data_IF_707253355012
#
_entry.id   IF_707253355012
#
_cell.length_a   1.000
_cell.length_b   1.000
_cell.length_c   1.000
_cell.angle_alpha   90.00
_cell.angle_beta   90.00
_cell.angle_gamma   90.00
#
_symmetry.space_group_name_H-M   'P 1'
#
loop_
_entity.id
_entity.type
_entity.pdbx_description
1 polymer ?
#
# COMPACT_ATOMS: atom_id res chain seq x y z
N UNK A 1 -9.59 9.67 -7.78
CA UNK A 1 -10.31 9.74 -8.86
C UNK A 1 -10.08 7.58 -9.15
N UNK A 2 -10.79 6.67 -9.11
CA UNK A 2 -10.33 5.62 -8.74
C UNK A 2 -9.74 4.78 -10.48
N UNK A 3 -8.35 3.79 -9.97
CA UNK A 3 -7.89 3.74 -11.31
C UNK A 3 -6.77 2.35 -10.91
N UNK A 4 -6.62 1.62 -11.82
CA UNK A 4 -5.97 -0.04 -11.98
C UNK A 4 -4.73 0.24 -11.91
N UNK A 5 -4.10 0.84 -13.00
CA UNK A 5 -2.73 1.15 -13.62
C UNK A 5 -1.54 2.13 -13.26
N UNK A 6 -0.92 2.14 -12.76
CA UNK A 6 0.42 2.98 -12.64
C UNK A 6 1.74 2.72 -13.41
N UNK A 7 1.11 3.78 -14.61
CA UNK A 7 2.60 3.91 -15.93
C UNK A 7 3.63 4.60 -15.35
N UNK A 8 4.49 4.25 -16.15
CA UNK A 8 5.53 5.27 -15.38
C UNK A 8 6.38 5.65 -17.40
N UNK A 9 6.50 6.60 -17.40
CA UNK A 9 7.00 7.26 -18.72
C UNK A 9 8.18 7.95 -18.42
N UNK A 10 9.57 7.46 -19.22
CA UNK A 10 10.53 8.45 -19.61
C UNK A 10 10.64 9.06 -20.49
N UNK A 11 10.95 10.50 -20.87
CA UNK A 11 11.14 10.82 -21.91
C UNK A 11 12.61 11.81 -21.78
N UNK A 12 13.52 11.23 -23.67
CA UNK A 12 14.59 12.09 -23.76
C UNK A 12 15.94 11.59 -22.95
N UNK A 13 16.65 11.04 -23.49
CA UNK A 13 17.84 11.96 -23.71
C UNK A 13 18.86 10.97 -24.91
N UNK A 14 19.48 12.11 -25.82
CA UNK A 14 20.32 11.36 -26.98
C UNK A 14 21.70 11.13 -26.23
N UNK A 15 22.21 9.97 -26.45
CA UNK A 15 24.05 9.40 -26.46
C UNK A 15 24.10 9.74 -24.94
N UNK A 16 24.82 8.81 -24.01
CA UNK A 16 25.82 8.65 -23.50
C UNK A 16 25.15 7.40 -22.76
N UNK A 17 26.40 6.36 -22.17
CA UNK A 17 26.57 5.16 -21.76
C UNK A 17 25.45 5.22 -20.48
N UNK A 18 24.56 4.22 -19.95
CA UNK A 18 24.54 3.28 -18.36
C UNK A 18 22.47 3.55 -18.49
N UNK A 19 21.86 2.66 -17.71
CA UNK A 19 20.98 1.78 -17.11
C UNK A 19 20.04 2.90 -16.46
N UNK A 20 18.94 3.18 -16.58
CA UNK A 20 17.88 3.68 -15.64
C UNK A 20 17.29 2.96 -14.57
N UNK A 21 17.17 3.14 -13.74
CA UNK A 21 16.54 2.47 -12.50
C UNK A 21 15.78 3.16 -11.40
N UNK A 22 14.23 2.70 -11.19
CA UNK A 22 13.25 2.90 -10.52
C UNK A 22 12.72 2.02 -9.19
N UNK A 23 12.31 2.19 -8.36
CA UNK A 23 11.52 1.76 -7.44
C UNK A 23 10.35 2.87 -6.83
N UNK A 24 9.26 1.50 -7.17
CA UNK A 24 7.79 2.24 -6.65
C UNK A 24 7.31 1.45 -5.65
N UNK A 25 7.10 2.67 -4.62
CA UNK A 25 5.94 2.39 -4.15
C UNK A 25 4.32 3.34 -3.92
N UNK A 26 3.30 2.13 -3.89
CA UNK A 26 2.09 2.60 -3.89
C UNK A 26 1.87 2.61 -2.15
N UNK A 27 2.05 3.51 -1.68
CA UNK A 27 1.52 3.52 -0.15
C UNK A 27 0.03 4.12 -0.53
N UNK A 28 -0.90 3.53 -0.46
CA UNK A 28 -2.59 4.13 -0.19
C UNK A 28 -2.03 4.24 1.51
N UNK A 29 -2.13 5.37 1.67
CA UNK A 29 -2.89 5.73 3.17
C UNK A 29 -4.43 5.48 3.83
N UNK A 30 -4.54 4.62 4.37
CA UNK A 30 -5.66 4.47 4.73
C UNK A 30 -6.30 2.76 5.24
N UNK A 31 -7.06 2.60 6.32
CA UNK A 31 -7.59 1.59 7.03
C UNK A 31 -8.31 0.76 5.28
N UNK A 32 -7.51 -0.31 4.91
CA UNK A 32 -7.64 -1.44 4.06
C UNK A 32 -9.14 -2.17 4.67
N UNK A 33 -9.83 -2.76 5.76
CA UNK A 33 -10.69 -3.34 5.90
C UNK A 33 -12.50 -2.68 5.41
N UNK A 34 -12.14 -1.27 5.12
CA UNK A 34 -13.20 -0.88 4.73
C UNK A 34 -13.71 -0.88 3.56
N UNK A 35 -13.10 -1.80 2.47
CA UNK A 35 -13.45 -1.61 1.08
C UNK A 35 -13.16 -3.28 0.93
N UNK A 36 -12.91 -4.02 2.16
CA UNK A 36 -13.03 -5.83 2.27
C UNK A 36 -14.11 -6.29 2.25
N UNK A 37 -14.58 -7.32 2.05
CA UNK A 37 -15.75 -8.25 2.17
C UNK A 37 -15.11 -8.87 3.70
N UNK A 38 -16.70 -8.97 4.33
CA UNK A 38 -16.54 -9.64 5.50
C UNK A 38 -17.41 -10.75 5.96
N UNK A 39 -17.25 -11.43 6.77
CA UNK A 39 -17.92 -12.88 7.42
C UNK A 39 -17.56 -13.47 8.49
N UNK A 40 -18.26 -14.17 9.26
CA UNK A 40 -17.95 -14.72 10.62
C UNK A 40 -18.65 -15.97 10.63
N UNK A 41 -18.68 -16.88 11.34
CA UNK A 41 -18.65 -18.29 11.62
C UNK A 41 -20.15 -18.22 11.73
N UNK A 42 -20.87 -17.63 12.96
CA UNK A 42 -21.82 -17.51 13.26
C UNK A 42 -22.61 -15.87 13.64
N UNK A 43 -23.78 -15.49 13.82
CA UNK A 43 -24.42 -14.37 14.11
C UNK A 43 -25.30 -14.47 14.94
N UNK A 44 -25.09 -13.69 16.57
CA UNK A 44 -25.51 -13.23 17.31
C UNK A 44 -26.92 -12.17 17.17
N UNK A 45 -28.01 -12.20 16.95
CA UNK A 45 -29.23 -11.46 16.81
C UNK A 45 -28.48 -10.51 15.08
N UNK A 46 -28.69 -9.19 15.45
CA UNK A 46 -28.22 -7.95 14.92
C UNK A 46 -26.65 -7.74 14.88
N UNK A 47 -25.59 -8.23 15.43
CA UNK A 47 -24.62 -8.00 15.40
C UNK A 47 -23.67 -9.00 14.55
N UNK A 48 -23.50 -8.06 13.12
CA UNK A 48 -23.32 -8.43 11.99
C UNK A 48 -21.68 -8.64 11.89
N UNK A 49 -21.38 -9.34 10.43
CA UNK A 49 -19.83 -9.17 10.29
C UNK A 49 -19.48 -7.62 10.16
N UNK A 50 -20.52 -7.30 9.33
CA UNK A 50 -19.92 -5.65 8.49
C UNK A 50 -19.49 -4.24 9.81
N UNK A 51 -20.02 -5.14 11.01
CA UNK A 51 -19.35 -3.67 11.99
C UNK A 51 -18.48 -3.61 12.52
N UNK A 52 -17.10 -4.72 12.34
CA UNK A 52 -16.29 -4.43 12.29
C UNK A 52 -15.60 -3.48 11.62
N UNK A 53 -16.03 -3.30 10.56
CA UNK A 53 -15.57 -2.12 9.27
C UNK A 53 -16.15 -1.08 8.74
N UNK A 54 -17.18 -0.52 9.60
CA UNK A 54 -18.25 0.55 9.29
C UNK A 54 -17.89 1.82 9.83
N UNK A 55 -16.19 1.79 10.58
CA UNK A 55 -15.83 3.03 10.87
C UNK A 55 -16.46 3.30 11.91
N UNK A 56 -17.16 2.52 12.67
CA UNK A 56 -17.86 3.02 14.32
C UNK A 56 -17.46 1.87 15.19
N UNK A 57 -16.37 2.44 15.80
CA UNK A 57 -15.57 2.00 17.02
C UNK A 57 -16.62 1.64 18.18
N UNK A 58 -17.54 1.27 18.23
CA UNK A 58 -18.73 1.02 19.13
C UNK A 58 -19.30 2.17 19.70
N UNK A 59 -18.85 3.44 20.04
CA UNK A 59 -18.87 4.78 20.57
C UNK A 59 -20.55 5.50 19.85
N UNK A 60 -21.48 5.13 18.92
CA UNK A 60 -22.19 5.91 18.42
C UNK A 60 -23.79 5.37 18.25
N UNK A 61 -23.64 3.96 18.48
CA UNK A 61 -24.59 3.06 19.46
C UNK A 61 -24.38 1.77 19.80
N UNK A 62 -24.68 1.97 21.14
CA UNK A 62 -24.11 0.80 22.26
C UNK A 62 -24.44 -0.92 22.32
N UNK A 63 -25.56 -0.94 21.63
CA UNK A 63 -25.90 -2.29 21.37
C UNK A 63 -25.55 -2.98 20.16
N UNK A 64 -25.51 -2.35 18.97
CA UNK A 64 -25.36 -2.88 17.35
C UNK A 64 -24.07 -2.53 16.67
N UNK A 65 -23.34 -1.97 17.38
CA UNK A 65 -22.08 -1.53 16.65
C UNK A 65 -20.71 -2.36 16.68
N UNK A 66 -21.22 -4.01 17.05
CA UNK A 66 -20.14 -4.62 17.27
C UNK A 66 -20.59 -5.99 16.48
N UNK A 67 -19.50 -6.89 16.15
CA UNK A 67 -19.89 -8.15 15.63
C UNK A 67 -19.98 -8.86 17.00
N UNK A 68 -20.81 -10.07 16.62
CA UNK A 68 -20.72 -11.02 17.46
C UNK A 68 -21.03 -12.78 16.92
N UNK A 69 -20.42 -13.57 17.29
CA UNK A 69 -20.87 -14.97 17.01
C UNK A 69 -21.45 -15.48 18.17
N UNK A 70 -22.42 -16.74 17.67
CA UNK A 70 -22.93 -17.59 19.14
C UNK A 70 -21.92 -18.09 19.90
N UNK A 71 -22.25 -18.59 20.99
CA UNK A 71 -21.50 -19.66 21.30
C UNK A 71 -21.24 -20.65 21.13
N UNK A 72 -20.06 -20.95 20.41
CA UNK A 72 -19.41 -22.10 19.84
C UNK A 72 -18.13 -22.48 19.60
N UNK A 73 -17.47 -23.25 18.98
CA UNK A 73 -16.56 -23.64 19.33
C UNK A 73 -15.75 -23.22 18.08
N UNK A 74 -13.99 -22.69 18.39
CA UNK A 74 -13.23 -21.83 17.28
C UNK A 74 -13.99 -21.30 16.46
N UNK A 75 -14.42 -20.46 17.13
CA UNK A 75 -15.36 -18.80 16.21
C UNK A 75 -14.35 -18.02 15.57
N UNK A 76 -15.08 -17.41 14.37
CA UNK A 76 -13.84 -16.64 13.75
C UNK A 76 -14.50 -15.72 13.22
N UNK A 77 -14.03 -14.90 12.26
CA UNK A 77 -13.91 -13.33 11.77
C UNK A 77 -13.14 -13.59 10.50
N UNK A 78 -13.77 -13.50 9.04
CA UNK A 78 -12.54 -13.26 8.30
C UNK A 78 -12.97 -11.68 7.43
N UNK A 79 -12.29 -11.52 6.96
CA UNK A 79 -11.82 -9.94 6.41
C UNK A 79 -11.15 -10.55 4.78
N UNK A 80 -11.85 -10.62 3.41
CA UNK A 80 -10.94 -10.77 2.55
C UNK A 80 -10.87 -9.04 1.82
N UNK A 81 -9.44 -8.95 1.73
CA UNK A 81 -9.24 -7.85 1.75
C UNK A 81 -8.99 -7.52 0.21
N UNK A 82 -9.58 -8.55 -0.79
CA UNK A 82 -9.93 -9.06 -2.14
C UNK A 82 -8.22 -8.57 -3.27
N UNK A 83 -7.07 -8.24 -2.64
CA UNK A 83 -6.24 -8.51 -3.36
C UNK A 83 -4.74 -9.30 -1.95
N UNK A 84 -4.35 -9.15 -2.50
CA UNK A 84 -2.49 -10.08 -1.44
C UNK A 84 -2.10 -8.73 -0.99
N UNK A 85 -1.76 -8.09 0.39
CA UNK A 85 -1.56 -6.98 1.21
C UNK A 85 -0.21 -7.68 1.51
N UNK A 86 0.68 -6.56 1.37
CA UNK A 86 1.75 -6.92 2.69
C UNK A 86 1.37 -6.23 3.94
N UNK A 87 0.82 -6.90 4.77
CA UNK A 87 -0.04 -6.18 6.08
C UNK A 87 1.19 -6.21 7.17
N UNK A 88 1.36 -4.43 7.07
CA UNK A 88 2.33 -3.60 8.38
C UNK A 88 1.61 -3.75 9.89
N UNK A 89 0.68 -4.03 9.83
CA UNK A 89 -0.31 -3.67 10.75
C UNK A 89 -1.69 -4.11 10.91
N UNK A 90 -2.15 -4.08 12.05
CA UNK A 90 -3.55 -4.35 12.59
C UNK A 90 -4.22 -3.65 13.40
N UNK A 91 -5.51 -3.04 13.86
CA UNK A 91 -6.00 -2.56 14.82
C UNK A 91 -7.09 -3.28 15.24
N UNK A 92 -7.19 -3.35 16.50
CA UNK A 92 -8.43 -4.02 16.81
C UNK A 92 -9.52 -3.35 18.02
N UNK A 93 -10.69 -2.67 17.78
CA UNK A 93 -10.80 -2.03 19.00
C UNK A 93 -12.01 -3.13 19.34
N UNK A 94 -12.04 -3.64 20.80
CA UNK A 94 -13.07 -4.40 21.94
C UNK A 94 -14.26 -3.58 22.41
N UNK A 95 -14.79 -4.73 22.89
CA UNK A 95 -16.58 -4.35 23.37
C UNK A 95 -16.36 -3.24 24.80
N UNK A 96 -17.04 -2.38 24.97
CA UNK A 96 -16.97 -1.38 25.89
C UNK A 96 -18.24 -1.56 27.04
N UNK A 97 -17.81 -3.14 27.10
CA UNK A 97 -18.82 -3.61 28.52
C UNK A 97 -18.07 -4.64 29.34
N UNK A 98 -18.97 -5.00 30.70
CA UNK A 98 -18.20 -5.84 31.52
C UNK A 98 -17.81 -7.47 31.08
N UNK A 99 -17.96 -7.79 29.11
CA UNK A 99 -17.26 -9.11 28.77
C UNK A 99 -16.44 -8.54 27.79
N UNK A 100 -15.38 -7.66 27.99
CA UNK A 100 -14.15 -7.30 26.99
C UNK A 100 -13.13 -8.28 27.29
N UNK A 101 -13.33 -9.24 28.03
CA UNK A 101 -12.36 -9.92 28.49
C UNK A 101 -12.29 -11.95 27.79
N UNK A 102 -13.60 -11.65 26.93
CA UNK A 102 -14.38 -13.02 25.89
C UNK A 102 -12.98 -13.00 24.34
N UNK A 103 -12.50 -11.87 23.93
CA UNK A 103 -11.43 -11.71 23.02
C UNK A 103 -10.02 -12.38 23.67
N UNK A 104 -9.74 -12.45 24.93
CA UNK A 104 -8.79 -12.80 25.16
C UNK A 104 -8.17 -14.20 24.96
N UNK A 105 -6.81 -14.54 24.18
CA UNK A 105 -6.38 -15.17 23.55
C UNK A 105 -6.73 -15.54 22.01
N UNK A 106 -7.57 -14.35 21.59
CA UNK A 106 -7.91 -14.75 19.87
C UNK A 106 -6.38 -14.52 19.10
N UNK A 107 -6.41 -15.18 18.53
CA UNK A 107 -5.57 -15.40 17.17
C UNK A 107 -6.06 -14.35 16.17
N UNK A 108 -4.97 -13.23 15.56
CA UNK A 108 -5.08 -12.96 14.04
C UNK A 108 -4.36 -13.56 12.99
N UNK A 109 -4.36 -14.14 12.40
CA UNK A 109 -3.73 -14.65 11.25
C UNK A 109 -4.05 -13.91 10.10
N UNK A 110 -2.97 -14.00 9.03
CA UNK A 110 -2.45 -13.96 7.56
C UNK A 110 -2.16 -14.36 6.35
N UNK A 111 -3.13 -14.66 5.91
CA UNK A 111 -2.50 -15.34 4.60
C UNK A 111 -3.26 -15.35 3.35
N UNK A 112 -3.25 -16.39 2.35
CA UNK A 112 -3.77 -16.73 1.20
C UNK A 112 -4.52 -17.60 0.95
N UNK A 113 -4.70 -18.59 2.35
CA UNK A 113 -5.01 -20.09 2.25
C UNK A 113 -6.73 -19.69 2.47
N UNK A 114 -7.72 -20.24 2.00
CA UNK A 114 -9.12 -20.32 2.87
C UNK A 114 -9.00 -21.82 3.49
N UNK A 115 -8.04 -22.75 3.28
CA UNK A 115 -8.65 -23.71 3.90
C UNK A 115 -8.87 -24.19 5.23
N UNK A 116 -9.71 -24.20 6.37
CA UNK A 116 -10.41 -24.43 7.39
C UNK A 116 -9.95 -23.05 7.77
N UNK A 117 -11.45 -22.06 7.26
CA UNK A 117 -11.79 -20.72 6.65
C UNK A 117 -10.61 -19.67 7.16
N UNK A 118 -9.94 -20.19 6.76
CA UNK A 118 -8.26 -19.43 6.47
C UNK A 118 -7.94 -19.48 8.26
N UNK A 119 -8.52 -20.07 9.18
CA UNK A 119 -7.56 -20.35 10.84
C UNK A 119 -6.26 -20.92 10.45
N UNK A 120 -5.84 -21.96 9.49
CA UNK A 120 -4.12 -22.19 9.34
C UNK A 120 -3.39 -21.61 8.66
N UNK A 121 -4.07 -20.18 8.54
CA UNK A 121 -3.25 -19.37 7.93
C UNK A 121 -2.10 -18.83 9.48
N UNK A 122 -1.06 -18.35 8.77
CA UNK A 122 0.30 -18.27 9.70
C UNK A 122 -0.23 -16.96 10.96
N UNK A 123 -0.04 -16.95 12.02
CA UNK A 123 -0.35 -15.79 13.06
C UNK A 123 0.43 -14.64 13.08
N UNK A 124 0.09 -13.81 13.43
CA UNK A 124 0.43 -12.24 13.54
C UNK A 124 0.62 -12.03 14.61
N UNK A 125 -0.64 -12.11 15.19
CA UNK A 125 -0.53 -11.87 17.08
C UNK A 125 -1.42 -12.89 17.97
N UNK A 126 -1.29 -12.97 18.72
CA UNK A 126 -2.47 -13.73 19.76
C UNK A 126 -2.43 -12.09 20.71
N UNK A 127 -4.20 -11.79 20.68
CA UNK A 127 -4.65 -11.18 22.13
C UNK A 127 -4.77 -11.83 23.35
N UNK A 128 -3.35 -10.73 23.95
CA UNK A 128 -3.70 -11.03 25.35
C UNK A 128 -4.50 -10.72 26.35
N UNK A 129 -4.90 -9.43 25.94
CA UNK A 129 -5.72 -7.89 26.49
C UNK A 129 -5.77 -7.15 25.90
N UNK A 130 -7.50 -7.02 25.92
CA UNK A 130 -7.50 -5.32 24.94
C UNK A 130 -8.91 -5.26 26.85
N UNK A 131 -8.38 -3.92 26.81
CA UNK A 131 -9.38 -3.06 28.04
C UNK A 131 -10.52 -2.90 27.26
N UNK A 132 -11.66 -2.51 28.17
CA UNK A 132 -13.33 -2.62 27.42
C UNK A 132 -13.02 -1.27 26.92
N UNK A 133 -13.63 -0.82 25.38
CA UNK A 133 -13.77 0.40 24.38
C UNK A 133 -12.45 0.44 24.27
N UNK A 134 -11.20 -0.01 24.60
CA UNK A 134 -10.15 0.42 24.02
C UNK A 134 -9.44 -0.46 22.78
N UNK A 135 -8.74 0.21 21.78
CA UNK A 135 -7.98 0.00 20.79
C UNK A 135 -6.87 -0.27 20.83
N UNK A 136 -6.51 -1.59 20.73
CA UNK A 136 -4.77 -2.18 20.44
C UNK A 136 -3.82 -2.70 18.64
N UNK A 137 -3.00 -1.77 18.84
CA UNK A 137 -2.15 -2.24 17.84
C UNK A 137 -1.27 -3.09 17.81
N UNK A 138 -1.15 -4.28 16.94
CA UNK A 138 -0.48 -5.24 16.86
C UNK A 138 0.24 -5.57 15.31
N UNK A 139 1.46 -5.48 15.38
CA UNK A 139 2.69 -5.48 14.46
C UNK A 139 2.36 -6.55 13.73
N UNK A 140 2.50 -6.72 12.34
CA UNK A 140 2.53 -7.86 11.66
C UNK A 140 3.55 -7.90 10.84
N UNK A 141 4.41 -7.05 10.62
CA UNK A 141 6.18 -6.93 10.37
C UNK A 141 5.79 -7.43 8.45
N UNK A 142 4.76 -6.98 7.86
CA UNK A 142 4.69 -6.94 6.46
C UNK A 142 4.58 -8.30 5.68
N UNK A 143 3.78 -8.88 6.57
CA UNK A 143 3.05 -10.44 6.40
C UNK A 143 2.17 -10.47 5.21
N UNK A 144 2.21 -10.92 4.42
CA UNK A 144 1.31 -11.30 2.53
C UNK A 144 0.37 -11.73 3.31
N UNK A 145 -1.06 -11.40 2.64
CA UNK A 145 -2.24 -12.17 2.48
C UNK A 145 -3.09 -11.39 1.91
N UNK A 146 -4.93 -12.09 1.47
CA UNK A 146 -5.71 -11.35 0.89
C UNK A 146 -6.51 -11.61 1.79
N UNK A 147 -6.48 -12.63 2.68
CA UNK A 147 -7.26 -13.12 4.21
C UNK A 147 -6.80 -12.33 5.58
N UNK A 148 -7.43 -11.63 6.48
CA UNK A 148 -7.28 -11.60 7.45
C UNK A 148 -8.32 -12.02 8.32
N UNK A 149 -7.88 -13.01 9.72
CA UNK A 149 -8.96 -13.55 10.50
C UNK A 149 -8.65 -12.97 11.57
N UNK A 150 -9.59 -13.06 12.63
CA UNK A 150 -9.61 -13.09 14.20
C UNK A 150 -10.20 -14.78 14.85
N UNK A 151 -10.04 -15.34 15.80
CA UNK A 151 -10.47 -16.28 15.89
C UNK A 151 -10.01 -16.69 16.78
N UNK A 152 -11.06 -17.31 17.49
CA UNK A 152 -10.69 -17.50 19.35
C UNK A 152 -10.38 -19.18 19.49
N UNK A 153 -9.23 -20.15 19.71
CA UNK A 153 -9.39 -21.49 19.51
C UNK A 153 -9.44 -21.84 21.20
N UNK A 154 -10.97 -22.63 21.15
CA UNK A 154 -11.29 -23.38 22.42
C UNK A 154 -12.94 -23.96 21.88
N UNK A 155 -13.61 -24.56 22.86
CA UNK A 155 -15.07 -24.28 22.87
C UNK A 155 -15.79 -23.40 24.16
N UNK A 156 -17.18 -23.24 23.73
CA UNK A 156 -17.75 -22.29 24.38
C UNK A 156 -17.29 -20.81 24.05
N UNK A 157 -16.65 -20.75 23.09
CA UNK A 157 -16.09 -19.02 22.77
C UNK A 157 -17.51 -17.98 22.26
N UNK A 158 -16.93 -16.78 22.23
CA UNK A 158 -17.92 -15.93 21.60
C UNK A 158 -16.69 -15.05 21.66
N UNK A 159 -16.76 -14.49 20.05
CA UNK A 159 -15.90 -13.65 19.50
C UNK A 159 -16.57 -12.05 19.19
N UNK A 160 -16.01 -11.21 19.09
CA UNK A 160 -16.92 -10.01 19.05
C UNK A 160 -15.79 -8.89 19.10
N UNK A 161 -15.98 -7.93 17.78
CA UNK A 161 -14.98 -7.23 17.14
C UNK A 161 -16.05 -5.65 17.15
N UNK A 162 -15.25 -4.76 17.87
CA UNK A 162 -16.36 -3.29 17.42
C UNK A 162 -15.23 -2.78 16.14
N UNK A 163 -14.04 -2.95 16.05
CA UNK A 163 -13.16 -2.00 14.36
C UNK A 163 -12.86 -2.85 14.45
N UNK A 164 -12.04 -3.31 13.42
CA UNK A 164 -10.65 -4.52 12.76
C UNK A 164 -10.49 -2.68 11.50
N UNK A 165 -9.13 -2.13 12.08
CA UNK A 165 -8.48 -1.84 10.81
C UNK A 165 -7.14 -2.29 10.48
N UNK A 166 -6.39 -2.61 9.52
CA UNK A 166 -6.22 -3.39 8.36
C UNK A 166 -4.70 -1.79 7.65
N UNK A 167 -3.43 -2.34 8.19
CA UNK A 167 -2.60 -1.15 7.39
C UNK A 167 -1.41 -1.77 6.46
N UNK A 168 -1.20 -1.85 5.26
CA UNK A 168 -0.32 -2.00 4.76
C UNK A 168 -0.46 -1.75 2.93
N UNK A 169 0.87 -2.30 2.20
CA UNK A 169 0.62 -1.78 1.42
C UNK A 169 0.40 -3.16 -0.07
N UNK A 170 0.05 -2.91 -1.31
CA UNK A 170 -0.28 -4.21 -2.06
C UNK A 170 1.21 -4.96 -1.92
N UNK A 171 0.77 -6.00 -2.18
CA UNK A 171 2.09 -7.03 -2.36
C UNK A 171 2.34 -7.11 -4.10
N UNK A 172 2.86 -6.29 -4.24
CA UNK A 172 3.68 -6.99 -5.80
C UNK A 172 2.40 -6.77 -6.92
N UNK A 173 1.63 -5.81 -7.35
CA UNK A 173 1.22 -6.09 -8.59
C UNK A 173 2.25 -7.00 -10.18
N UNK A 174 1.75 -6.87 -10.54
CA UNK A 174 2.78 -8.04 -11.98
C UNK A 174 3.35 -6.15 -12.74
N UNK A 175 4.65 -6.15 -12.42
CA UNK A 175 5.76 -5.34 -12.63
C UNK A 175 6.18 -5.47 -14.18
N UNK A 176 5.76 -4.84 -15.20
CA UNK A 176 6.75 -4.82 -16.50
C UNK A 176 7.85 -3.81 -16.65
N UNK A 177 8.55 -3.99 -17.60
CA UNK A 177 9.18 -2.70 -18.15
C UNK A 177 9.71 -2.83 -19.58
N UNK A 178 9.89 -1.93 -20.79
CA UNK A 178 9.84 -1.97 -22.10
C UNK A 178 11.22 -2.62 -22.53
N UNK A 179 12.41 -2.79 -21.73
CA UNK A 179 13.06 -3.93 -22.07
C UNK A 179 13.82 -4.30 -20.56
N UNK A 180 14.80 -5.23 -20.40
CA UNK A 180 15.35 -5.75 -19.63
C UNK A 180 16.92 -5.50 -19.60
N UNK A 181 17.67 -5.00 -19.02
CA UNK A 181 19.13 -5.01 -18.71
C UNK A 181 19.53 -6.09 -17.73
N UNK A 182 20.58 -7.07 -18.04
CA UNK A 182 20.98 -8.03 -17.84
C UNK A 182 19.95 -9.07 -16.76
N UNK A 183 20.07 -8.84 -15.46
CA UNK A 183 19.06 -9.21 -14.03
C UNK A 183 19.08 -8.13 -13.48
N UNK A 184 18.50 -6.97 -14.02
CA UNK A 184 17.57 -5.68 -13.47
C UNK A 184 16.01 -6.06 -13.76
N UNK A 185 15.69 -6.68 -13.27
CA UNK A 185 13.95 -6.54 -13.72
C UNK A 185 12.73 -6.08 -12.80
N UNK A 186 11.99 -5.82 -13.71
CA UNK A 186 10.83 -4.87 -13.22
C UNK A 186 10.53 -5.20 -11.86
N UNK A 187 10.73 -6.35 -11.66
CA UNK A 187 9.63 -6.66 -9.90
C UNK A 187 10.81 -6.36 -8.84
N UNK A 188 12.10 -6.06 -9.36
CA UNK A 188 13.41 -5.29 -8.12
C UNK A 188 13.04 -3.86 -8.08
N UNK A 189 12.09 -3.30 -8.73
CA UNK A 189 11.39 -1.82 -8.17
C UNK A 189 10.23 -2.15 -7.23
N UNK A 190 9.98 -3.16 -7.24
CA UNK A 190 8.92 -3.52 -5.91
C UNK A 190 8.97 -4.15 -4.95
N UNK A 191 10.35 -5.05 -4.89
CA UNK A 191 10.59 -5.84 -3.84
C UNK A 191 11.10 -5.07 -2.75
N UNK A 192 10.52 -4.33 -2.08
CA UNK A 192 11.29 -4.03 -0.71
C UNK A 192 11.36 -4.48 0.38
N UNK A 193 12.32 -5.96 0.28
CA UNK A 193 12.59 -7.05 1.19
C UNK A 193 14.28 -7.40 0.13
N UNK A 194 15.46 -7.02 0.25
CA UNK A 194 16.83 -7.01 0.40
C UNK A 194 17.40 -5.88 1.00
N UNK A 195 17.33 -5.88 2.19
CA UNK A 195 18.50 -4.09 2.80
C UNK A 195 19.32 -4.01 1.90
N UNK A 196 19.24 -2.92 1.44
CA UNK A 196 20.62 -1.55 0.95
C UNK A 196 21.47 -2.41 -0.18
N UNK A 197 21.70 -3.35 -0.41
CA UNK A 197 22.30 -4.02 -1.72
C UNK A 197 22.27 -3.38 -2.91
N UNK A 198 23.28 -2.54 -3.46
CA UNK A 198 23.06 -2.55 -4.96
C UNK A 198 22.36 -3.24 -5.82
N UNK A 199 21.89 -4.24 -5.40
CA UNK A 199 21.00 -5.35 -6.43
C UNK A 199 19.36 -5.17 -6.16
N UNK A 200 18.74 -3.95 -5.94
CA UNK A 200 17.18 -3.86 -5.67
C UNK A 200 16.99 -3.35 -7.21
N UNK A 201 17.28 -2.29 -7.64
CA UNK A 201 16.97 -1.74 -9.04
C UNK A 201 16.09 -2.35 -9.92
N UNK A 202 15.49 -1.85 -10.62
CA UNK A 202 14.87 -2.21 -12.30
C UNK A 202 15.58 -1.59 -13.54
N UNK A 203 15.86 -2.01 -14.22
CA UNK A 203 16.72 -1.53 -15.42
C UNK A 203 16.50 -1.72 -16.61
N UNK A 204 16.36 -0.99 -17.56
CA UNK A 204 15.70 -1.24 -19.28
C UNK A 204 16.98 -0.75 -19.93
N UNK A 205 17.47 -1.74 -21.04
CA UNK A 205 18.41 -1.41 -21.93
C UNK A 205 18.08 0.21 -22.63
N UNK A 206 19.14 0.82 -23.14
CA UNK A 206 19.40 2.60 -23.49
C UNK A 206 18.21 2.31 -24.79
N UNK A 207 17.04 2.86 -25.09
CA UNK A 207 16.28 3.06 -26.02
C UNK A 207 15.36 4.39 -26.11
N UNK A 208 15.01 4.32 -26.64
CA UNK A 208 14.18 6.14 -26.92
C UNK A 208 12.58 5.16 -25.99
N UNK A 209 12.32 6.30 -24.96
CA UNK A 209 11.07 6.55 -24.23
C UNK A 209 11.05 5.25 -23.43
N UNK A 210 12.15 4.79 -22.45
CA UNK A 210 11.99 3.25 -21.71
C UNK A 210 10.58 3.78 -20.82
N UNK A 211 10.16 2.71 -20.58
CA UNK A 211 9.14 2.64 -19.28
C UNK A 211 8.78 1.16 -18.63
N UNK A 212 8.34 1.83 -17.80
CA UNK A 212 7.82 0.78 -16.41
C UNK A 212 6.85 0.62 -15.70
N UNK A 213 6.02 -0.31 -16.06
CA UNK A 213 4.75 -0.38 -15.39
C UNK A 213 4.03 -1.24 -13.87
N UNK A 214 3.57 -0.74 -13.64
CA UNK A 214 2.43 -1.75 -12.43
C UNK A 214 1.74 -1.94 -12.73
N UNK A 215 0.97 -3.52 -12.57
CA UNK A 215 -0.48 -3.61 -12.90
C UNK A 215 -0.44 -4.04 -11.64
N UNK A 216 -1.86 -3.17 -11.12
CA UNK A 216 -2.00 -3.45 -9.64
C UNK A 216 -3.41 -4.52 -9.52
N UNK A 217 -4.03 -4.73 -10.78
CA UNK A 217 -4.86 -6.27 -11.20
C UNK A 217 -6.47 -5.68 -10.96
N UNK A 218 -6.33 -4.64 -9.75
CA UNK A 218 -8.03 -3.96 -9.72
C UNK A 218 -7.48 -2.76 -9.38
N UNK A 219 -8.32 -1.76 -9.37
CA UNK A 219 -8.98 -0.26 -9.49
C UNK A 219 -8.76 0.50 -7.70
N UNK A 220 -7.50 1.17 -8.13
CA UNK A 220 -7.64 2.07 -6.59
C UNK A 220 -7.55 2.92 -7.03
N UNK A 221 -7.61 3.95 -5.58
CA UNK A 221 -7.58 5.68 -5.16
C UNK A 221 -5.65 5.28 -5.18
N UNK A 222 -4.98 5.92 -6.02
CA UNK A 222 -3.70 6.26 -5.86
C UNK A 222 -3.78 7.31 -5.27
N UNK A 223 -3.04 7.81 -4.25
CA UNK A 223 -3.39 9.23 -3.41
C UNK A 223 -1.77 9.42 -2.89
N UNK A 224 -0.57 8.41 -3.27
CA UNK A 224 0.94 8.68 -3.29
C UNK A 224 1.59 7.43 -3.81
N UNK A 225 2.42 8.62 -4.94
CA UNK A 225 3.80 7.60 -5.43
C UNK A 225 5.00 7.78 -4.81
N UNK A 226 5.97 6.74 -4.46
CA UNK A 226 6.80 6.91 -3.92
C UNK A 226 7.78 6.64 -4.50
N UNK A 227 8.87 7.08 -5.17
CA UNK A 227 10.36 6.69 -6.01
C UNK A 227 11.43 7.23 -5.36
N UNK A 228 11.64 5.94 -5.22
CA UNK A 228 13.20 5.89 -4.85
C UNK A 228 14.32 5.45 -6.05
N UNK A 229 14.98 6.85 -6.04
CA UNK A 229 15.68 6.86 -6.76
C UNK A 229 17.55 5.95 -6.54
N UNK A 230 18.24 6.00 -7.74
CA UNK A 230 19.42 5.14 -7.24
C UNK A 230 20.37 6.10 -6.42
N UNK A 231 21.27 5.57 -5.22
CA UNK A 231 21.93 6.10 -4.35
C UNK A 231 23.11 5.99 -4.77
N UNK A 232 23.56 5.78 -5.87
CA UNK A 232 25.02 5.66 -6.53
C UNK A 232 25.37 6.81 -7.96
N UNK A 233 25.86 6.19 -8.99
CA UNK A 233 26.23 7.45 -9.75
C UNK A 233 24.80 7.70 -10.63
N UNK A 234 25.01 8.43 -11.59
CA UNK A 234 23.65 8.60 -12.63
C UNK A 234 22.15 9.06 -12.00
N UNK A 235 22.46 9.37 -10.93
CA UNK A 235 20.95 9.82 -10.57
C UNK A 235 19.93 10.94 -11.53
N UNK A 236 20.93 11.27 -12.01
CA UNK A 236 20.37 12.68 -13.30
C UNK A 236 19.54 12.03 -14.36
N UNK A 237 19.45 10.74 -14.32
CA UNK A 237 18.59 10.29 -15.61
C UNK A 237 17.30 10.18 -15.66
N UNK A 238 16.69 10.07 -13.85
CA UNK A 238 15.37 9.74 -13.80
C UNK A 238 14.83 11.31 -14.10
N UNK A 239 15.66 12.35 -14.32
CA UNK A 239 14.66 13.60 -14.72
C UNK A 239 14.30 14.15 -15.88
N UNK A 240 12.82 15.12 -15.93
CA UNK A 240 12.38 14.18 -17.11
C UNK A 240 11.63 13.16 -17.37
N UNK A 241 11.38 12.26 -15.73
CA UNK A 241 10.19 11.40 -15.80
C UNK A 241 8.98 11.79 -15.76
N UNK A 242 7.98 11.16 -16.26
CA UNK A 242 6.50 11.48 -16.41
C UNK A 242 5.84 10.20 -15.21
N UNK A 243 4.95 10.49 -14.33
CA UNK A 243 4.15 9.68 -13.70
C UNK A 243 2.86 9.73 -14.45
N UNK A 244 2.12 8.60 -14.77
CA UNK A 244 1.19 8.36 -15.56
C UNK A 244 -0.10 7.38 -14.97
N UNK A 245 -1.48 7.70 -14.52
CA UNK A 245 -1.94 7.21 -13.80
C UNK A 245 -3.10 6.29 -14.62
N UNK A 246 -3.88 5.14 -15.13
CA UNK A 246 -4.91 4.85 -15.91
C UNK A 246 -5.20 3.63 -15.96
N UNK A 247 -6.30 3.55 -16.10
CA UNK A 247 -6.82 1.68 -16.60
C UNK A 247 -7.24 0.98 -17.84
N UNK A 248 -6.25 1.86 -18.97
CA UNK A 248 -5.93 1.73 -20.27
C UNK A 248 -4.50 1.60 -20.35
N UNK A 249 -4.34 0.81 -21.47
CA UNK A 249 -3.13 0.35 -22.11
C UNK A 249 -2.92 1.45 -23.15
N UNK A 250 -3.94 2.66 -23.93
CA UNK A 250 -4.09 3.22 -24.90
C UNK A 250 -2.86 4.30 -24.30
N UNK A 251 -1.60 4.85 -24.49
CA UNK A 251 -1.49 6.22 -24.39
C UNK A 251 -2.08 7.87 -24.16
N UNK A 252 -3.17 7.36 -24.47
CA UNK A 252 -3.77 9.23 -24.86
C UNK A 252 -4.79 9.45 -23.89
N UNK A 253 -5.34 8.63 -22.93
CA UNK A 253 -6.33 8.80 -21.05
C UNK A 253 -5.53 8.50 -20.22
N UNK A 254 -4.40 9.03 -19.74
CA UNK A 254 -3.95 9.29 -18.54
C UNK A 254 -4.00 10.29 -18.14
N UNK A 255 -3.83 9.96 -16.49
CA UNK A 255 -4.06 11.93 -15.84
C UNK A 255 -2.99 11.93 -15.23
N UNK A 256 -2.35 13.36 -15.65
CA UNK A 256 -0.89 13.83 -15.11
C UNK A 256 -1.16 13.86 -13.68
N UNK A 257 -0.25 13.69 -12.77
CA UNK A 257 -0.07 14.39 -11.60
C UNK A 257 0.95 15.52 -11.35
N UNK A 258 0.17 17.00 -11.71
CA UNK A 258 1.20 18.26 -11.93
C UNK A 258 1.67 18.80 -10.84
N UNK A 259 1.25 18.06 -9.49
CA UNK A 259 1.77 18.34 -8.13
C UNK A 259 2.26 17.26 -7.04
N UNK A 260 3.73 17.09 -7.71
CA UNK A 260 4.52 16.19 -6.81
C UNK A 260 4.99 17.08 -5.80
N UNK A 261 4.56 17.18 -4.23
CA UNK A 261 5.80 17.40 -3.54
C UNK A 261 7.14 16.20 -3.29
N UNK A 262 7.73 16.94 -3.77
CA UNK A 262 9.15 16.55 -3.18
C UNK A 262 9.20 16.34 -2.16
N UNK A 263 9.09 15.58 -1.57
CA UNK A 263 9.49 15.32 0.35
C UNK A 263 10.93 15.13 0.70
N UNK A 264 11.36 16.10 0.42
CA UNK A 264 13.01 16.29 1.25
C UNK A 264 12.98 16.53 2.39
N UNK A 265 12.71 15.12 2.80
CA UNK A 265 13.66 15.39 4.27
C UNK A 265 14.83 15.10 4.59
N UNK A 266 15.43 15.53 3.70
CA UNK A 266 17.18 16.35 4.49
C UNK A 266 17.07 17.88 4.13
N UNK A 267 17.02 18.46 5.04
CA UNK A 267 17.37 19.79 4.70
C UNK A 267 18.34 19.99 4.07
N UNK A 268 18.10 20.93 3.43
CA UNK A 268 19.04 22.69 3.07
C UNK A 268 17.94 23.58 2.05
N UNK A 269 18.14 24.76 2.23
CA UNK A 269 18.38 25.88 2.18
C UNK A 269 17.60 26.65 0.24
N UNK A 270 16.41 26.45 -0.03
CA UNK A 270 16.28 27.49 -1.39
C UNK A 270 16.10 29.05 -1.20
N UNK A 271 17.66 29.15 -1.54
CA UNK A 271 17.27 30.70 -2.19
C UNK A 271 18.42 30.38 -3.33
N UNK A 272 17.74 30.67 -4.61
CA UNK A 272 18.60 30.69 -5.65
C UNK A 272 17.59 30.82 -6.87
N UNK A 273 17.27 31.95 -7.81
CA UNK A 273 16.81 32.08 -8.81
C UNK A 273 18.16 31.86 -10.12
N UNK A 274 18.00 31.39 -10.77
CA UNK A 274 18.74 31.67 -12.18
C UNK A 274 18.04 31.40 -13.92
N UNK A 275 17.34 32.40 -14.12
CA UNK A 275 17.41 32.31 -15.62
C UNK A 275 18.35 32.00 -16.60
N UNK A 276 18.59 30.80 -17.56
CA UNK A 276 19.82 30.56 -18.41
C UNK A 276 20.29 31.27 -19.35
N UNK A 277 21.32 31.53 -19.55
CA UNK A 277 21.80 32.08 -20.75
C UNK A 277 21.68 31.14 -21.90
N UNK A 278 21.22 31.95 -23.27
CA UNK A 278 21.71 31.64 -24.71
C UNK A 278 22.43 32.89 -25.45
N UNK A 279 23.59 32.67 -25.71
CA UNK A 279 24.34 33.83 -26.54
C UNK A 279 23.59 33.56 -27.79
N UNK A 280 23.93 34.78 -28.84
CA UNK A 280 24.92 35.15 -29.20
C UNK A 280 24.43 35.85 -30.02
N UNK A 281 25.40 37.46 -30.31
CA UNK A 281 25.91 38.39 -31.95
C UNK A 281 25.64 40.02 -31.50
N UNK A 282 26.54 40.16 -31.01
CA UNK A 282 26.45 41.80 -31.43
C UNK A 282 26.63 42.49 -32.70
N UNK A 283 25.41 43.58 -32.84
CA UNK A 283 25.52 44.59 -33.84
C UNK A 283 25.59 45.92 -32.89
N UNK A 284 26.45 46.84 -32.81
CA UNK A 284 26.36 47.97 -32.18
C UNK A 284 25.72 48.82 -32.90
N UNK A 285 24.35 50.06 -32.42
CA UNK A 285 25.09 51.26 -32.17
C UNK A 285 23.94 52.32 -31.38
N UNK A 286 24.82 53.17 -31.12
CA UNK A 286 24.49 54.38 -30.63
C UNK A 286 22.82 54.86 -29.95
N UNK A 287 23.27 55.44 -29.13
CA UNK A 287 22.26 56.95 -28.16
C UNK A 287 21.05 57.51 -28.31
N UNK A 288 19.92 57.79 -28.57
CA UNK A 288 19.26 58.91 -28.43
C UNK A 288 18.27 58.96 -27.72
N UNK A 289 18.49 59.69 -26.21
CA UNK A 289 17.29 60.07 -25.72
C UNK A 289 15.99 60.25 -25.09
#
# INVERSE_FOLDING_TARGET
QLISDAFFHIRDFLGLTCETDIKVFINFPGNRAVEGAVTQSSTFAGWFAEKATDSNRGFKQLNTACTSTLNESNPWWRLDLRDVYRVSEVVITNRNDSYAGQINGAEIRIGISLENNGSNNPICAVISTIPAGESYNFSCNGMEGRYMIVHIPGDWEILSLCEVEVYGYLAAGASTQSSTSENWFAEKAIDRGLQQLYTGCSSTLSQTNPWWRLDLHHIYRVNRVVITNRNDCCAERINGMEIRIGNTLENNKYFYISHLFLSVDVLLFLLFQQVSPTATRAVGWRDVT
#
